data_IF_856745622535
#
_entry.id   IF_856745622535
#
_cell.length_a   1.000
_cell.length_b   1.000
_cell.length_c   1.000
_cell.angle_alpha   90.00
_cell.angle_beta   90.00
_cell.angle_gamma   90.00
#
_symmetry.space_group_name_H-M   'P 1'
#
loop_
_entity.id
_entity.type
_entity.pdbx_description
1 polymer ?
#
# COMPACT_ATOMS: atom_id res chain seq x y z
N UNK A 1 10.14 19.74 4.51
CA UNK A 1 8.81 20.30 4.97
C UNK A 1 8.02 20.00 3.95
N UNK A 2 6.48 19.32 4.47
CA UNK A 2 5.81 18.91 3.47
C UNK A 2 4.84 19.66 2.42
N UNK A 3 4.63 20.00 1.16
CA UNK A 3 4.21 20.66 0.05
C UNK A 3 2.73 20.82 0.11
N UNK A 4 2.10 21.76 -0.59
CA UNK A 4 0.51 21.83 -0.45
C UNK A 4 0.39 22.77 -2.04
N UNK A 5 -0.44 22.24 -2.83
CA UNK A 5 -1.18 22.99 -3.97
C UNK A 5 -2.03 24.09 -3.65
N UNK A 6 -1.70 25.07 -4.58
CA UNK A 6 -1.86 26.22 -4.32
C UNK A 6 -4.10 26.04 -4.66
N UNK A 7 -4.38 27.08 -3.80
CA UNK A 7 -6.04 27.29 -3.98
C UNK A 7 -6.50 27.89 -5.74
N UNK A 8 -5.42 28.24 -6.02
CA UNK A 8 -5.57 29.41 -6.90
C UNK A 8 -6.12 28.69 -8.19
N UNK A 9 -7.38 28.57 -8.93
CA UNK A 9 -7.75 27.78 -10.11
C UNK A 9 -6.74 28.85 -11.49
N UNK A 10 -6.21 27.27 -12.24
CA UNK A 10 -5.56 27.66 -13.37
C UNK A 10 -6.18 27.15 -14.93
N UNK A 11 -6.19 27.91 -15.77
CA UNK A 11 -6.71 27.31 -17.11
C UNK A 11 -5.74 26.34 -17.36
N UNK A 12 -6.02 24.80 -17.93
CA UNK A 12 -5.65 24.23 -17.93
C UNK A 12 -6.73 24.05 -19.58
N UNK A 13 -5.44 22.94 -20.22
CA UNK A 13 -5.96 22.43 -21.78
C UNK A 13 -7.39 21.62 -21.42
N UNK A 14 -8.06 21.95 -22.04
CA UNK A 14 -9.25 21.30 -22.21
C UNK A 14 -9.00 19.61 -22.40
N UNK A 15 -8.67 18.46 -22.27
CA UNK A 15 -9.11 17.32 -22.42
C UNK A 15 -10.97 16.47 -23.03
N UNK A 16 -10.74 15.91 -23.74
CA UNK A 16 -12.06 14.73 -23.72
C UNK A 16 -11.57 13.11 -24.78
N UNK A 17 -11.18 12.65 -24.38
CA UNK A 17 -10.78 11.22 -24.28
C UNK A 17 -11.62 10.29 -24.02
N UNK A 18 -12.03 9.08 -24.23
CA UNK A 18 -12.34 7.75 -23.65
C UNK A 18 -11.83 7.57 -22.16
N UNK A 19 -11.26 7.91 -21.59
CA UNK A 19 -10.94 7.36 -20.15
C UNK A 19 -10.67 8.97 -19.69
N UNK A 20 -10.48 10.19 -20.01
CA UNK A 20 -10.32 11.35 -19.13
C UNK A 20 -11.01 12.42 -19.80
N UNK A 21 -11.42 13.51 -18.99
CA UNK A 21 -12.40 14.70 -19.46
C UNK A 21 -11.98 15.95 -18.52
N UNK A 22 -11.85 17.06 -18.96
CA UNK A 22 -11.17 18.43 -18.10
C UNK A 22 -12.01 19.01 -18.90
N UNK A 23 -12.59 19.85 -18.59
CA UNK A 23 -13.34 21.09 -19.05
C UNK A 23 -13.41 22.49 -18.52
N UNK A 24 -12.76 22.39 -17.20
CA UNK A 24 -12.86 23.07 -16.50
C UNK A 24 -11.09 24.05 -15.98
N UNK A 25 -11.04 24.87 -14.99
CA UNK A 25 -10.23 25.14 -14.19
C UNK A 25 -9.66 24.32 -13.32
N UNK A 26 -8.48 24.05 -13.21
CA UNK A 26 -8.08 23.25 -11.83
C UNK A 26 -7.14 23.73 -10.98
N UNK A 27 -7.18 23.54 -9.54
CA UNK A 27 -8.80 23.19 -8.73
C UNK A 27 -10.06 24.34 -9.38
N UNK A 28 -11.14 23.62 -9.38
CA UNK A 28 -12.62 24.65 -9.77
C UNK A 28 -12.58 25.29 -8.71
N UNK A 29 -12.91 26.31 -9.52
CA UNK A 29 -13.19 27.70 -8.87
C UNK A 29 -14.39 27.28 -7.60
N UNK A 30 -15.45 26.75 -8.13
CA UNK A 30 -16.64 26.16 -7.28
C UNK A 30 -16.48 25.62 -6.10
N UNK A 31 -14.88 24.60 -5.90
CA UNK A 31 -14.92 23.74 -5.15
C UNK A 31 -13.71 24.27 -4.27
N UNK A 32 -13.21 25.50 -4.26
CA UNK A 32 -12.29 26.70 -2.94
C UNK A 32 -13.29 26.55 -2.17
N UNK A 33 -14.18 27.21 -1.79
CA UNK A 33 -15.01 27.31 -0.35
C UNK A 33 -14.96 25.35 0.33
N UNK A 34 -15.00 24.78 -0.45
CA UNK A 34 -15.22 23.29 0.92
C UNK A 34 -13.54 23.39 0.70
N UNK A 35 -12.80 23.69 0.02
CA UNK A 35 -11.06 23.36 0.20
C UNK A 35 -10.51 23.96 1.75
N UNK A 36 -10.88 25.71 1.40
CA UNK A 36 -10.88 26.27 2.42
C UNK A 36 -11.43 25.90 3.37
N UNK A 37 -12.68 25.25 3.92
CA UNK A 37 -13.10 24.26 4.72
C UNK A 37 -12.46 23.77 5.46
N UNK A 38 -12.03 22.20 4.36
CA UNK A 38 -10.85 21.84 4.95
C UNK A 38 -10.26 22.25 5.44
N UNK A 39 -9.10 23.03 5.08
CA UNK A 39 -8.10 23.45 5.44
C UNK A 39 -8.32 24.90 6.45
N UNK A 40 -9.66 24.95 7.43
CA UNK A 40 -9.55 25.63 8.41
C UNK A 40 -10.09 24.66 9.23
N UNK A 41 -10.79 23.87 9.22
CA UNK A 41 -11.25 22.61 10.27
C UNK A 41 -10.50 21.37 10.02
N UNK A 42 -9.86 21.29 9.66
CA UNK A 42 -8.63 19.92 9.78
C UNK A 42 -7.13 20.30 10.38
N UNK A 43 -6.66 19.50 11.06
CA UNK A 43 -5.03 19.85 11.16
C UNK A 43 -4.22 19.66 9.74
N UNK A 44 -3.48 20.92 9.62
CA UNK A 44 -2.88 21.21 8.13
C UNK A 44 -2.41 19.56 7.62
N UNK A 45 -1.66 19.07 8.43
CA UNK A 45 -1.07 17.55 8.21
C UNK A 45 -2.18 16.67 7.44
N UNK A 46 -3.08 17.14 6.90
CA UNK A 46 -4.54 16.54 6.46
C UNK A 46 -3.88 17.26 5.01
N UNK A 47 -3.69 18.20 4.32
CA UNK A 47 -3.06 18.65 3.63
C UNK A 47 -2.20 18.17 2.44
N UNK A 48 -2.02 18.12 1.33
CA UNK A 48 -0.81 17.83 0.35
C UNK A 48 -1.25 17.09 -0.75
N UNK A 49 -2.67 16.56 -0.92
CA UNK A 49 -3.11 16.14 -1.95
C UNK A 49 -3.41 16.89 -3.16
N UNK A 50 -3.23 16.11 -4.08
CA UNK A 50 -4.08 17.11 -5.20
C UNK A 50 -5.40 17.49 -5.12
N UNK A 51 -5.69 18.68 -5.55
CA UNK A 51 -6.98 19.56 -5.31
C UNK A 51 -8.39 19.18 -6.38
N UNK A 52 -8.79 17.70 -6.35
CA UNK A 52 -9.52 17.09 -7.02
C UNK A 52 -10.79 16.66 -5.81
N UNK A 53 -11.27 17.64 -5.53
CA UNK A 53 -12.89 17.43 -5.10
C UNK A 53 -14.06 16.28 -5.94
N UNK A 54 -13.71 14.90 -5.24
CA UNK A 54 -14.37 13.79 -5.68
C UNK A 54 -15.96 14.02 -5.11
N UNK A 55 -16.68 13.71 -6.73
CA UNK A 55 -18.21 13.67 -5.91
C UNK A 55 -18.60 11.98 -6.19
N UNK A 56 -18.18 11.38 -6.85
CA UNK A 56 -18.22 9.73 -7.20
C UNK A 56 -17.12 8.98 -8.15
N UNK A 57 -17.05 8.35 -7.99
CA UNK A 57 -16.20 7.11 -8.63
C UNK A 57 -16.92 6.14 -9.35
N UNK A 58 -16.01 5.48 -10.41
CA UNK A 58 -16.62 3.85 -11.21
C UNK A 58 -15.64 3.72 -11.71
N UNK A 59 -15.27 2.17 -11.79
CA UNK A 59 -14.73 1.56 -12.66
C UNK A 59 -13.04 1.93 -12.37
N UNK A 60 -12.15 2.45 -13.03
CA UNK A 60 -10.91 3.21 -13.29
C UNK A 60 -11.19 4.42 -13.15
N UNK A 61 -12.46 5.25 -12.67
CA UNK A 61 -12.42 6.51 -13.07
C UNK A 61 -13.17 7.17 -11.52
N UNK A 62 -12.53 8.77 -11.47
CA UNK A 62 -12.97 9.95 -10.57
C UNK A 62 -13.54 10.82 -11.28
N UNK A 63 -14.56 11.39 -10.66
CA UNK A 63 -15.57 12.42 -11.50
C UNK A 63 -15.44 13.63 -10.30
N UNK A 64 -15.65 14.59 -10.56
CA UNK A 64 -15.74 15.82 -10.09
C UNK A 64 -18.08 16.22 -10.47
N UNK A 65 -18.29 16.65 -10.02
CA UNK A 65 -19.62 17.26 -10.45
C UNK A 65 -20.02 18.52 -11.26
N UNK A 66 -19.12 18.67 -11.64
CA UNK A 66 -18.51 20.26 -12.70
C UNK A 66 -18.18 19.28 -13.83
N UNK A 67 -18.45 18.20 -14.55
CA UNK A 67 -18.20 17.18 -15.70
C UNK A 67 -17.16 16.98 -15.73
N UNK A 68 -16.01 16.93 -15.05
CA UNK A 68 -14.42 16.63 -14.81
C UNK A 68 -14.32 15.61 -14.72
N UNK A 69 -13.46 14.57 -15.82
CA UNK A 69 -13.16 12.78 -15.27
C UNK A 69 -11.64 12.58 -15.84
N UNK A 70 -10.98 12.15 -13.93
CA UNK A 70 -9.59 11.77 -14.13
C UNK A 70 -9.55 10.40 -14.43
N UNK A 71 -8.68 9.75 -15.18
CA UNK A 71 -8.69 7.95 -15.15
C UNK A 71 -7.65 7.99 -13.88
N UNK A 72 -7.95 7.13 -13.19
CA UNK A 72 -7.16 6.36 -11.68
C UNK A 72 -6.32 5.97 -11.64
N UNK A 73 -4.83 6.61 -11.37
CA UNK A 73 -3.72 5.48 -10.73
C UNK A 73 -3.51 6.14 -9.37
N UNK A 74 -3.92 5.96 -8.98
CA UNK A 74 -4.07 6.39 -7.05
C UNK A 74 -4.84 4.93 -6.62
N UNK A 75 -6.24 4.54 -7.24
CA UNK A 75 -7.01 3.41 -6.15
C UNK A 75 -7.04 3.81 -5.28
N UNK A 76 -7.23 5.20 -4.57
CA UNK A 76 -7.52 5.72 -3.16
C UNK A 76 -6.16 4.96 -2.15
N UNK A 77 -5.09 4.75 -2.63
CA UNK A 77 -3.81 4.51 -2.24
C UNK A 77 -4.21 2.69 -2.01
N UNK A 78 -4.34 2.14 -3.17
CA UNK A 78 -4.09 0.59 -3.48
C UNK A 78 -5.76 0.21 -2.76
N UNK A 79 -6.66 0.97 -2.44
CA UNK A 79 -7.57 0.59 -1.96
C UNK A 79 -8.68 -0.11 -2.92
N UNK A 80 -8.99 0.48 -3.87
CA UNK A 80 -9.95 -0.32 -5.20
C UNK A 80 -9.17 -1.19 -5.87
N UNK A 81 -9.01 -2.42 -5.80
CA UNK A 81 -8.56 -3.38 -6.32
C UNK A 81 -9.62 -3.70 -7.38
N UNK A 82 -10.93 -4.06 -7.18
CA UNK A 82 -11.75 -4.52 -7.89
C UNK A 82 -12.54 -2.96 -9.06
N UNK A 83 -11.94 -1.86 -8.73
CA UNK A 83 -12.52 -0.96 -9.48
C UNK A 83 -13.96 -0.10 -8.14
N UNK A 84 -13.52 1.18 -8.82
CA UNK A 84 -14.34 1.62 -7.55
C UNK A 84 -16.02 1.83 -7.37
N UNK A 85 -16.50 1.67 -6.99
CA UNK A 85 -18.28 1.62 -6.42
C UNK A 85 -18.55 0.02 -7.86
N UNK A 86 -17.84 -1.01 -7.25
CA UNK A 86 -18.19 -2.20 -7.88
C UNK A 86 -19.49 -2.67 -7.85
N UNK A 87 -20.56 -2.74 -8.52
CA UNK A 87 -21.63 -2.98 -8.45
C UNK A 87 -21.95 -4.54 -7.77
N UNK A 88 -21.02 -5.53 -8.18
CA UNK A 88 -21.32 -7.22 -7.29
C UNK A 88 -20.79 -6.85 -6.12
N UNK A 89 -19.84 -5.79 -5.15
CA UNK A 89 -19.57 -5.74 -4.60
C UNK A 89 -20.87 -4.86 -3.41
N UNK A 90 -21.00 -3.77 -4.37
CA UNK A 90 -22.63 -3.36 -3.83
C UNK A 90 -23.47 -3.92 -3.37
N UNK A 91 -23.82 -4.67 -4.38
CA UNK A 91 -25.01 -5.95 -4.25
C UNK A 91 -24.96 -6.83 -2.75
N UNK A 92 -23.48 -7.38 -2.91
CA UNK A 92 -23.43 -8.38 -1.59
C UNK A 92 -23.51 -6.98 -0.01
N UNK A 93 -22.92 -6.08 -0.15
CA UNK A 93 -23.64 -5.14 0.56
C UNK A 93 -24.93 -4.56 1.33
N UNK A 94 -25.42 -4.46 0.16
CA UNK A 94 -26.93 -4.44 0.13
C UNK A 94 -27.76 -5.32 0.82
N UNK A 95 -27.56 -6.60 0.69
CA UNK A 95 -28.04 -7.59 0.99
C UNK A 95 -28.00 -7.98 2.97
N UNK A 96 -26.62 -7.12 3.40
CA UNK A 96 -27.07 -7.14 4.55
C UNK A 96 -27.42 -6.08 5.30
N UNK A 97 -27.90 -4.57 4.22
CA UNK A 97 -28.66 -3.61 4.53
C UNK A 97 -29.84 -3.89 4.66
N UNK A 98 -30.69 -4.94 3.85
CA UNK A 98 -32.10 -5.75 3.67
C UNK A 98 -32.15 -6.17 5.39
N UNK A 99 -30.81 -7.02 5.98
CA UNK A 99 -31.16 -7.81 6.99
C UNK A 99 -30.20 -6.93 8.01
N UNK A 100 -30.76 -5.89 8.59
CA UNK A 100 -30.39 -4.55 9.21
C UNK A 100 -29.12 -4.69 10.09
N UNK A 101 -28.03 -5.56 10.33
CA UNK A 101 -27.34 -6.00 10.99
C UNK A 101 -25.73 -5.10 10.83
N UNK A 102 -25.55 -3.63 11.51
CA UNK A 102 -24.80 -2.80 11.12
C UNK A 102 -23.73 -3.05 11.90
N UNK A 103 -23.67 -3.72 12.96
CA UNK A 103 -22.64 -3.70 14.10
C UNK A 103 -23.49 -5.05 15.09
N UNK A 104 -22.19 -6.28 15.45
CA UNK A 104 -22.42 -6.84 16.20
C UNK A 104 -20.82 -6.98 17.49
N UNK A 105 -20.40 -6.26 17.54
CA UNK A 105 -18.98 -6.60 18.12
C UNK A 105 -18.45 -7.76 17.67
N UNK A 106 -17.87 -7.97 19.06
CA UNK A 106 -17.31 -9.47 18.85
C UNK A 106 -18.30 -10.64 18.75
N UNK A 107 -19.62 -10.60 19.10
CA UNK A 107 -20.90 -11.65 18.94
C UNK A 107 -20.44 -12.38 17.21
N UNK A 108 -20.81 -13.79 17.66
CA UNK A 108 -21.28 -14.25 16.26
C UNK A 108 -21.49 -14.15 15.27
N UNK A 109 -21.74 -13.81 14.09
CA UNK A 109 -22.75 -13.68 12.75
C UNK A 109 -22.05 -14.64 11.80
N UNK A 110 -23.01 -14.96 10.96
CA UNK A 110 -22.52 -15.66 9.98
C UNK A 110 -22.06 -15.07 8.81
N UNK A 111 -21.44 -14.00 8.50
CA UNK A 111 -21.14 -13.57 7.33
C UNK A 111 -19.61 -13.27 7.73
N UNK A 112 -19.37 -12.67 9.81
CA UNK A 112 -18.17 -13.32 10.12
C UNK A 112 -17.56 -14.39 9.28
N UNK A 113 -18.31 -15.73 10.10
CA UNK A 113 -17.82 -16.91 9.76
C UNK A 113 -17.40 -17.05 8.35
N UNK A 114 -17.94 -16.58 7.54
CA UNK A 114 -17.79 -16.90 6.03
C UNK A 114 -16.76 -16.23 5.56
N UNK A 115 -16.30 -15.01 6.06
CA UNK A 115 -15.14 -13.96 5.58
C UNK A 115 -14.30 -14.86 6.13
N UNK A 116 -14.00 -15.25 7.64
CA UNK A 116 -12.62 -16.09 8.28
C UNK A 116 -12.35 -17.31 7.27
N UNK A 117 -13.10 -17.98 7.13
CA UNK A 117 -13.28 -19.14 6.10
C UNK A 117 -12.88 -18.74 5.53
N UNK A 118 -13.37 -18.03 4.26
CA UNK A 118 -12.96 -17.62 2.82
C UNK A 118 -11.42 -16.44 3.03
N UNK A 119 -10.81 -16.46 3.92
CA UNK A 119 -9.40 -15.54 3.87
C UNK A 119 -8.79 -17.14 4.49
N UNK A 120 -9.09 -18.09 5.45
CA UNK A 120 -8.32 -19.14 5.87
C UNK A 120 -7.99 -20.28 4.69
N UNK A 121 -9.14 -20.38 3.71
CA UNK A 121 -9.42 -21.35 2.26
C UNK A 121 -8.14 -20.94 1.42
N UNK A 122 -7.81 -19.46 1.11
CA UNK A 122 -7.36 -18.72 0.23
C UNK A 122 -5.47 -18.89 0.94
N UNK A 123 -5.33 -19.09 2.22
CA UNK A 123 -4.10 -19.19 2.89
C UNK A 123 -3.38 -20.25 2.40
N UNK A 124 -1.84 -19.97 2.63
CA UNK A 124 -1.28 -22.01 2.55
C UNK A 124 -1.24 -22.30 3.65
N UNK A 125 -1.25 -23.82 3.68
CA UNK A 125 -1.01 -24.12 4.89
C UNK A 125 0.19 -23.90 5.44
N UNK A 126 0.92 -23.78 6.57
CA UNK A 126 -0.03 -24.09 7.47
C UNK A 126 -0.86 -22.62 8.36
N UNK A 127 -1.19 -21.88 7.37
CA UNK A 127 -1.70 -20.17 8.04
C UNK A 127 -3.41 -20.31 7.92
N UNK A 128 -4.02 -20.80 8.46
CA UNK A 128 -5.40 -21.16 9.00
C UNK A 128 -6.27 -20.37 9.99
N UNK A 129 -5.23 -19.63 10.77
CA UNK A 129 -6.13 -18.49 11.68
C UNK A 129 -5.61 -17.24 11.49
N UNK A 130 -7.29 -17.17 11.32
CA UNK A 130 -7.28 -15.39 10.52
C UNK A 130 -8.62 -15.01 11.98
N UNK A 131 -7.96 -13.37 12.45
CA UNK A 131 -8.17 -12.50 13.10
C UNK A 131 -8.39 -11.03 12.70
N UNK A 132 -9.97 -11.24 12.46
CA UNK A 132 -10.61 -9.49 11.73
C UNK A 132 -9.98 -8.51 13.03
N UNK A 133 -9.54 -6.88 12.02
CA UNK A 133 -9.19 -6.43 12.55
C UNK A 133 -9.91 -4.75 11.79
N UNK A 134 -9.68 -3.63 12.11
CA UNK A 134 -10.12 -2.44 11.15
C UNK A 134 -9.65 -1.71 10.25
N UNK A 135 -8.05 -1.85 10.74
CA UNK A 135 -7.05 -1.03 9.65
C UNK A 135 -5.69 -1.91 9.61
N UNK A 136 -5.18 -1.47 8.77
CA UNK A 136 -3.55 -1.95 8.47
C UNK A 136 -2.88 -1.89 9.90
N UNK A 137 -2.73 -0.54 10.42
CA UNK A 137 -2.00 -0.25 11.45
C UNK A 137 -2.75 -1.21 13.03
N UNK A 138 -3.01 -1.31 13.07
CA UNK A 138 -4.05 -2.55 14.41
C UNK A 138 -3.18 -4.02 13.64
N UNK A 139 -3.32 -4.93 12.95
CA UNK A 139 -2.65 -5.70 12.50
C UNK A 139 -1.23 -5.64 12.17
N UNK A 140 -0.65 -4.95 12.68
CA UNK A 140 0.92 -4.59 12.63
C UNK A 140 0.86 -4.44 14.70
N UNK A 141 0.32 -3.88 15.07
CA UNK A 141 0.51 -3.83 16.38
C UNK A 141 -0.03 -5.14 16.93
N UNK A 142 -0.91 -6.09 16.59
CA UNK A 142 -1.38 -7.53 16.74
C UNK A 142 -0.27 -8.49 16.42
N UNK A 143 0.63 -8.10 15.43
CA UNK A 143 2.10 -9.15 14.76
C UNK A 143 2.91 -8.71 15.88
N UNK A 144 3.37 -7.46 16.23
CA UNK A 144 4.12 -7.30 17.28
C UNK A 144 3.72 -8.29 18.71
N UNK A 145 2.56 -7.88 19.25
CA UNK A 145 2.37 -8.74 20.65
C UNK A 145 2.37 -9.85 20.53
N UNK A 146 1.55 -10.75 18.85
CA UNK A 146 1.90 -12.01 18.94
C UNK A 146 3.37 -12.56 18.99
N UNK A 147 4.30 -11.82 18.32
CA UNK A 147 5.74 -11.85 18.40
C UNK A 147 6.44 -11.95 19.52
N UNK A 148 5.92 -10.97 20.57
CA UNK A 148 6.90 -10.74 22.00
C UNK A 148 6.24 -12.18 22.92
N UNK A 149 4.49 -12.19 22.74
CA UNK A 149 4.27 -13.26 23.71
C UNK A 149 4.80 -14.60 23.29
N UNK A 150 5.32 -14.83 21.78
CA UNK A 150 5.48 -16.10 21.50
C UNK A 150 6.56 -16.56 21.73
N UNK A 151 7.72 -15.22 21.78
CA UNK A 151 8.84 -15.31 22.07
C UNK A 151 9.34 -15.34 23.40
N UNK A 152 8.35 -14.90 24.63
CA UNK A 152 8.77 -14.50 25.98
C UNK A 152 9.11 -15.88 26.50
N UNK A 153 8.40 -17.06 25.94
CA UNK A 153 9.13 -18.31 26.87
C UNK A 153 10.17 -18.85 26.72
N UNK A 154 11.02 -18.23 25.30
CA UNK A 154 12.21 -18.63 24.72
C UNK A 154 13.10 -17.29 24.98
N UNK A 155 12.91 -16.50 26.25
CA UNK A 155 13.62 -14.90 26.71
C UNK A 155 14.06 -14.25 25.14
N UNK A 156 12.86 -14.55 23.94
CA UNK A 156 12.82 -14.19 22.37
C UNK A 156 12.48 -12.07 22.49
N UNK A 157 12.38 -11.46 22.40
CA UNK A 157 11.94 -9.85 22.40
C UNK A 157 12.21 -8.57 21.38
N UNK A 158 13.44 -9.23 20.85
CA UNK A 158 14.04 -8.76 19.83
C UNK A 158 13.21 -8.82 18.26
N UNK A 159 12.72 -7.33 17.99
CA UNK A 159 12.13 -7.63 16.62
C UNK A 159 12.91 -6.69 15.53
N UNK A 160 13.51 -7.59 14.54
CA UNK A 160 13.57 -6.63 13.08
C UNK A 160 13.33 -6.38 12.19
N UNK A 161 13.61 -5.41 11.73
CA UNK A 161 12.18 -4.49 10.35
C UNK A 161 13.31 -3.99 10.01
N UNK A 162 13.39 -3.24 8.65
CA UNK A 162 14.07 -2.75 7.53
C UNK A 162 14.19 -1.22 7.25
N UNK A 163 15.18 -0.29 7.34
CA UNK A 163 15.67 0.84 6.55
C UNK A 163 14.63 1.03 5.51
N UNK A 164 13.60 2.54 5.76
CA UNK A 164 12.55 2.61 4.98
C UNK A 164 11.24 2.04 4.88
N UNK A 165 10.66 0.92 5.93
CA UNK A 165 9.59 0.38 5.91
C UNK A 165 8.51 1.48 6.53
N UNK A 166 7.34 0.74 5.57
CA UNK A 166 6.51 2.09 6.32
C UNK A 166 5.10 0.60 6.93
N UNK A 167 4.89 0.23 8.69
CA UNK A 167 4.15 -0.03 8.83
C UNK A 167 2.67 0.26 9.11
N UNK A 168 2.17 1.50 9.18
CA UNK A 168 1.70 2.38 10.01
C UNK A 168 1.09 3.84 10.80
N UNK A 169 0.64 3.97 11.41
CA UNK A 169 0.61 5.57 11.70
C UNK A 169 0.51 5.13 13.44
N UNK A 170 0.21 4.57 13.81
CA UNK A 170 -0.07 3.99 15.27
C UNK A 170 1.45 3.55 15.94
N UNK A 171 1.74 3.68 16.92
CA UNK A 171 2.79 3.78 17.96
C UNK A 171 3.77 2.99 17.93
N UNK A 172 3.17 1.02 18.01
CA UNK A 172 4.03 0.47 17.70
C UNK A 172 4.58 -0.08 16.59
N UNK A 173 3.40 0.20 15.32
CA UNK A 173 3.22 0.67 13.47
C UNK A 173 4.77 1.07 13.15
N UNK A 174 5.18 2.72 14.25
CA UNK A 174 5.95 3.24 13.52
C UNK A 174 7.19 2.95 14.32
N UNK A 175 7.13 2.10 15.55
CA UNK A 175 8.39 1.67 16.81
C UNK A 175 9.18 0.49 15.15
N UNK A 176 8.53 -0.12 14.89
CA UNK A 176 8.89 -1.20 13.73
C UNK A 176 8.98 -0.42 12.47
N UNK A 177 8.26 0.77 11.83
CA UNK A 177 8.97 1.19 10.64
C UNK A 177 10.44 1.59 10.42
N UNK A 178 10.59 1.61 9.27
CA UNK A 178 12.13 2.18 8.89
C UNK A 178 12.59 3.41 8.43
N UNK A 179 11.62 4.98 8.77
CA UNK A 179 11.69 5.68 8.01
C UNK A 179 12.25 7.00 9.52
N UNK A 180 12.95 7.48 9.72
CA UNK A 180 12.95 8.18 11.17
C UNK A 180 12.55 9.47 11.35
N UNK A 181 12.36 10.38 10.27
CA UNK A 181 10.80 11.55 10.56
C UNK A 181 9.61 10.94 11.22
N UNK A 182 9.24 9.89 10.89
CA UNK A 182 7.93 9.34 11.35
C UNK A 182 8.16 9.27 12.97
N UNK A 183 8.97 8.88 13.48
CA UNK A 183 9.42 9.00 15.03
C UNK A 183 9.90 10.22 15.80
N UNK A 184 10.50 11.08 15.02
CA UNK A 184 11.13 11.97 15.84
C UNK A 184 9.73 12.51 16.85
N UNK A 185 8.35 12.15 16.90
CA UNK A 185 7.42 12.80 18.06
C UNK A 185 7.54 11.62 18.83
N UNK A 186 7.69 10.28 19.07
CA UNK A 186 8.34 9.50 19.90
C UNK A 186 9.49 9.38 21.14
N UNK A 187 9.09 9.82 22.61
CA UNK A 187 10.13 10.11 23.38
C UNK A 187 11.06 9.60 23.82
N UNK A 188 10.62 7.87 23.86
CA UNK A 188 11.53 6.57 23.99
C UNK A 188 10.79 5.62 22.88
N UNK A 189 12.10 5.64 21.89
CA UNK A 189 12.05 4.01 21.18
C UNK A 189 12.17 2.91 22.07
N UNK A 190 11.97 1.84 21.50
CA UNK A 190 11.76 0.45 21.97
C UNK A 190 13.37 0.20 21.82
N UNK A 191 13.56 -0.18 22.86
CA UNK A 191 15.77 -0.66 22.58
C UNK A 191 16.05 -2.30 21.70
N UNK A 192 14.73 -3.01 21.87
CA UNK A 192 14.92 -4.22 21.55
C UNK A 192 14.17 -4.08 19.99
N UNK A 193 13.92 -2.99 19.16
CA UNK A 193 13.30 -2.98 17.78
C UNK A 193 14.36 -2.47 17.16
N UNK A 194 15.06 -3.19 15.82
CA UNK A 194 16.46 -2.81 15.13
C UNK A 194 15.77 -3.07 13.52
N UNK A 195 16.25 -1.85 13.11
CA UNK A 195 16.16 -1.47 11.53
C UNK A 195 17.52 -2.02 10.44
N UNK A 196 17.84 -3.11 9.62
CA UNK A 196 18.83 -3.57 9.08
C UNK A 196 18.44 -2.63 7.62
N UNK A 197 19.59 -2.45 6.59
CA UNK A 197 19.50 -1.83 5.24
C UNK A 197 18.49 -2.93 4.45
N UNK A 198 17.67 -2.47 3.85
CA UNK A 198 16.79 -2.92 2.44
C UNK A 198 17.32 -3.08 1.60
N UNK A 199 17.60 -4.66 1.02
CA UNK A 199 18.18 -4.86 -0.21
C UNK A 199 17.60 -4.77 -1.44
N UNK A 200 16.31 -4.14 -1.39
CA UNK A 200 15.28 -4.09 -2.29
C UNK A 200 15.39 -2.93 -3.00
N UNK A 201 16.00 -1.89 -2.31
CA UNK A 201 16.26 -0.23 -2.37
C UNK A 201 17.31 -0.54 -3.93
N UNK A 202 16.94 0.17 -4.84
CA UNK A 202 18.25 0.44 -6.18
C UNK A 202 19.32 0.83 -5.78
N UNK A 203 19.28 1.66 -4.62
CA UNK A 203 20.46 2.52 -4.22
C UNK A 203 21.25 1.94 -3.17
N UNK A 204 21.18 0.54 -2.57
CA UNK A 204 21.68 -0.72 -2.00
C UNK A 204 22.39 -1.07 -2.89
N UNK A 205 23.60 -0.58 -3.05
CA UNK A 205 24.74 -1.64 -3.63
C UNK A 205 25.06 -2.57 -3.33
N UNK A 206 24.93 -3.19 -1.73
CA UNK A 206 25.37 -4.75 -1.35
C UNK A 206 23.48 -5.08 -1.11
N UNK A 207 23.43 -5.93 -2.03
CA UNK A 207 22.07 -6.72 -1.68
C UNK A 207 22.52 -8.39 -1.52
N UNK A 208 23.71 -8.30 -0.81
CA UNK A 208 24.09 -10.26 -0.29
C UNK A 208 22.91 -10.14 1.25
N UNK A 209 22.67 -11.28 1.54
CA UNK A 209 22.16 -11.32 2.74
C UNK A 209 23.25 -11.41 3.46
N UNK A 210 24.58 -11.33 3.56
CA UNK A 210 25.78 -11.05 4.54
C UNK A 210 25.99 -9.83 5.27
N UNK A 211 25.48 -8.83 4.47
CA UNK A 211 25.26 -7.57 5.00
C UNK A 211 24.11 -7.55 6.05
N UNK A 212 23.14 -8.37 6.07
CA UNK A 212 21.64 -8.46 7.08
C UNK A 212 22.42 -9.02 8.40
N UNK A 213 23.63 -10.39 8.39
CA UNK A 213 24.28 -10.65 9.04
C UNK A 213 25.37 -9.80 9.68
N UNK A 214 25.88 -9.31 9.31
CA UNK A 214 27.02 -8.40 9.78
C UNK A 214 26.00 -7.44 10.25
N UNK A 215 25.37 -6.88 9.71
CA UNK A 215 24.43 -6.06 10.54
C UNK A 215 23.29 -6.16 12.02
N UNK A 216 23.26 -7.45 11.87
CA UNK A 216 23.11 -7.91 13.00
C UNK A 216 24.11 -8.24 14.58
N UNK A 217 25.43 -8.68 14.06
CA UNK A 217 26.41 -8.64 14.69
C UNK A 217 27.07 -7.67 15.00
N UNK A 218 26.81 -6.24 14.03
CA UNK A 218 27.65 -4.94 14.68
C UNK A 218 26.23 -4.43 15.48
N UNK A 219 24.93 -4.63 16.22
CA UNK A 219 24.22 -4.10 17.02
C UNK A 219 24.06 -5.33 18.02
N UNK A 220 25.35 -5.97 17.95
CA UNK A 220 25.18 -6.72 19.38
C UNK A 220 24.09 -7.56 19.43
N UNK A 221 23.16 -8.30 18.15
CA UNK A 221 22.55 -8.65 18.84
C UNK A 221 22.72 -10.21 18.52
N UNK A 222 22.05 -11.27 19.54
CA UNK A 222 22.44 -12.92 19.25
C UNK A 222 21.23 -12.94 18.89
N UNK A 223 21.15 -13.89 17.81
CA UNK A 223 19.84 -14.09 16.96
C UNK A 223 18.86 -14.86 17.90
N UNK A 224 19.30 -15.71 19.13
CA UNK A 224 18.54 -16.45 19.89
C UNK A 224 17.80 -15.68 20.50
N UNK A 225 17.95 -14.43 20.78
CA UNK A 225 17.22 -13.28 21.68
C UNK A 225 16.15 -12.59 20.55
N UNK A 226 15.85 -12.72 19.36
CA UNK A 226 15.04 -12.15 18.13
C UNK A 226 13.88 -13.24 18.32
N UNK A 227 12.63 -12.96 18.08
CA UNK A 227 11.62 -13.16 18.27
C UNK A 227 10.45 -12.96 16.58
N UNK A 228 11.04 -12.15 15.89
CA UNK A 228 10.11 -11.71 14.67
C UNK A 228 11.33 -10.69 13.88
N UNK A 229 10.88 -10.99 12.43
CA UNK A 229 11.76 -10.41 11.32
C UNK A 229 10.22 -10.04 11.00
N UNK A 230 9.93 -8.62 10.41
CA UNK A 230 8.74 -8.22 9.49
C UNK A 230 9.15 -7.59 8.32
N UNK A 231 8.24 -7.49 7.33
CA UNK A 231 8.42 -7.18 6.27
C UNK A 231 7.86 -6.64 5.26
N UNK A 232 7.66 -5.55 4.83
CA UNK A 232 6.22 -5.58 3.20
C UNK A 232 7.26 -6.49 2.22
N UNK A 233 5.95 -7.11 1.66
CA UNK A 233 6.59 -7.59 0.70
C UNK A 233 7.40 -7.23 -0.47
N UNK A 234 6.73 -5.70 -0.78
CA UNK A 234 7.18 -4.52 -1.40
C UNK A 234 7.47 -3.77 -0.48
N UNK A 235 8.41 -2.49 -0.38
CA UNK A 235 8.73 -1.05 0.52
C UNK A 235 7.35 -0.65 -0.38
N UNK A 236 6.16 0.21 0.05
CA UNK A 236 5.82 0.43 -0.64
C UNK A 236 5.44 1.96 -1.03
N UNK A 237 6.36 2.96 -0.48
CA UNK A 237 6.97 3.84 -0.78
C UNK A 237 7.69 4.16 -2.22
N UNK A 238 8.54 2.85 -2.18
CA UNK A 238 9.17 2.87 -3.52
C UNK A 238 8.87 1.41 -4.66
N UNK A 239 7.59 1.22 -4.31
CA UNK A 239 7.49 -0.05 -5.28
C UNK A 239 8.66 -1.31 -5.05
N UNK A 240 9.01 -1.17 -4.20
CA UNK A 240 10.16 -2.09 -4.36
C UNK A 240 10.91 -3.34 -3.90
N UNK A 241 11.00 -4.37 -4.49
CA UNK A 241 10.86 -5.76 -4.34
C UNK A 241 12.01 -6.17 -3.65
N UNK A 242 12.53 -6.91 -2.62
CA UNK A 242 13.48 -7.58 -2.24
C UNK A 242 13.78 -8.73 -3.60
N UNK A 243 15.51 -8.98 -3.74
CA UNK A 243 16.09 -10.47 -4.31
C UNK A 243 15.40 -11.47 -4.06
N UNK A 244 14.84 -12.32 -4.46
CA UNK A 244 14.59 -13.45 -4.39
C UNK A 244 15.02 -14.38 -3.58
N UNK A 245 15.97 -14.70 -3.66
CA UNK A 245 17.14 -15.43 -3.12
C UNK A 245 17.58 -14.96 -1.54
N UNK A 246 17.66 -13.33 -1.71
CA UNK A 246 18.00 -12.99 -0.15
C UNK A 246 16.35 -13.30 0.46
N UNK A 247 15.16 -13.34 0.41
CA UNK A 247 14.33 -13.47 0.85
C UNK A 247 14.21 -15.04 1.55
N UNK A 248 14.76 -15.81 0.44
CA UNK A 248 15.03 -17.05 0.52
C UNK A 248 16.02 -17.42 1.58
N UNK A 249 16.69 -16.82 1.63
CA UNK A 249 18.28 -17.08 3.17
C UNK A 249 17.53 -16.31 4.12
N UNK A 250 16.41 -15.54 4.28
CA UNK A 250 15.91 -14.56 5.41
C UNK A 250 14.85 -15.87 5.97
N UNK A 251 14.64 -16.53 5.40
CA UNK A 251 13.31 -17.72 5.59
C UNK A 251 14.24 -18.52 5.85
N UNK A 252 15.30 -19.00 5.72
CA UNK A 252 16.30 -20.23 6.31
C UNK A 252 16.75 -19.62 7.65
N UNK A 253 17.24 -18.32 7.66
CA UNK A 253 17.89 -17.82 9.00
C UNK A 253 16.78 -18.07 10.38
N UNK A 254 15.46 -17.61 9.76
CA UNK A 254 14.62 -17.05 10.61
C UNK A 254 14.28 -18.72 11.15
N UNK A 255 14.39 -19.88 10.66
CA UNK A 255 13.86 -21.04 10.88
C UNK A 255 15.66 -21.49 11.68
N UNK A 256 16.08 -21.65 11.32
CA UNK A 256 17.46 -21.88 12.04
C UNK A 256 17.70 -20.93 13.51
N UNK A 257 16.96 -19.93 13.27
CA UNK A 257 17.41 -19.38 15.02
C UNK A 257 16.06 -19.36 15.77
N UNK A 258 14.86 -20.08 15.31
CA UNK A 258 13.51 -19.69 15.83
C UNK A 258 13.00 -18.73 15.42
N UNK A 259 12.52 -17.94 14.83
CA UNK A 259 12.59 -16.58 14.52
C UNK A 259 10.60 -16.41 13.64
N UNK A 260 9.59 -16.03 14.13
CA UNK A 260 9.16 -15.63 13.11
C UNK A 260 9.26 -14.74 12.08
N UNK A 261 8.85 -15.09 10.89
CA UNK A 261 8.80 -14.14 9.75
C UNK A 261 7.31 -13.73 9.33
N UNK A 262 7.39 -12.44 9.42
CA UNK A 262 6.21 -11.52 9.06
C UNK A 262 5.94 -10.77 7.95
N UNK A 263 5.13 -11.08 6.90
CA UNK A 263 4.77 -10.35 5.76
C UNK A 263 3.49 -9.38 6.08
N UNK A 264 4.43 -8.25 5.96
CA UNK A 264 3.01 -7.39 5.59
C UNK A 264 2.70 -7.14 4.11
N UNK A 265 1.30 -7.78 4.20
CA UNK A 265 1.01 -8.31 3.00
C UNK A 265 0.02 -6.98 2.62
N UNK A 266 -0.24 -5.56 3.47
CA UNK A 266 -1.32 -4.66 3.43
C UNK A 266 -1.90 -3.88 2.38
N UNK A 267 -0.42 -3.86 1.30
CA UNK A 267 -0.74 -3.13 0.06
C UNK A 267 0.07 -4.50 -1.08
N UNK A 268 0.72 -5.29 -0.84
CA UNK A 268 0.61 -6.33 -1.69
C UNK A 268 -0.74 -7.61 -2.51
N UNK A 269 -1.35 -7.81 -0.74
CA UNK A 269 -2.36 -9.00 -0.95
C UNK A 269 -3.68 -8.25 -2.13
N UNK A 270 -4.30 -9.55 -2.36
CA UNK A 270 -5.90 -9.80 -3.18
C UNK A 270 -5.31 -9.10 -4.53
N UNK A 271 -4.00 -9.38 -5.07
CA UNK A 271 -4.21 -9.54 -6.88
C UNK A 271 -2.95 -8.66 -7.09
N UNK A 272 -2.51 -7.49 -6.00
CA UNK A 272 -1.91 -6.14 -6.54
C UNK A 272 -0.89 -6.13 -7.37
N UNK A 273 -0.15 -7.16 -7.01
CA UNK A 273 0.99 -7.64 -7.91
C UNK A 273 1.31 -9.14 -8.73
N UNK A 274 0.45 -9.20 -9.34
CA UNK A 274 0.09 -10.19 -10.36
C UNK A 274 0.02 -11.69 -9.44
N UNK A 275 0.01 -11.65 -8.21
CA UNK A 275 -0.13 -13.10 -7.47
C UNK A 275 -1.06 -12.34 -6.58
N UNK A 276 -1.98 -13.12 -5.93
CA UNK A 276 -2.62 -13.47 -4.76
C UNK A 276 -2.26 -13.33 -3.67
N UNK A 277 -0.67 -13.52 -3.22
CA UNK A 277 -0.39 -13.25 -2.19
C UNK A 277 0.98 -12.42 -2.52
N UNK A 278 1.47 -11.63 -2.61
CA UNK A 278 2.87 -10.78 -2.68
C UNK A 278 3.74 -11.57 -2.68
N UNK A 279 4.13 -12.13 -0.98
CA UNK A 279 5.18 -13.34 -1.10
C UNK A 279 5.07 -13.81 -2.06
N UNK A 280 4.17 -14.43 -2.61
CA UNK A 280 4.61 -15.91 -3.57
C UNK A 280 5.49 -15.73 -4.41
N UNK A 281 5.69 -14.25 -4.82
CA UNK A 281 6.98 -13.88 -5.64
C UNK A 281 8.03 -14.65 -5.08
N UNK A 282 8.56 -14.87 -3.61
CA UNK A 282 9.81 -15.28 -2.97
C UNK A 282 9.90 -16.92 -2.79
N UNK A 283 8.96 -17.54 -3.18
CA UNK A 283 8.63 -18.78 -2.65
C UNK A 283 8.87 -19.14 -1.38
N UNK A 284 8.26 -18.42 -0.42
CA UNK A 284 8.52 -18.60 1.28
C UNK A 284 7.15 -18.35 1.62
N UNK A 285 7.29 -19.38 2.58
CA UNK A 285 5.72 -18.97 3.88
C UNK A 285 6.36 -18.24 5.01
N UNK A 286 5.07 -16.84 5.11
CA UNK A 286 5.65 -16.44 6.53
C UNK A 286 5.33 -17.35 7.61
N UNK A 287 5.26 -16.67 8.86
CA UNK A 287 4.13 -17.60 9.83
C UNK A 287 3.41 -16.77 10.77
N UNK A 288 3.50 -14.92 10.09
CA UNK A 288 2.35 -14.29 9.86
C UNK A 288 2.38 -13.60 8.96
N UNK A 289 0.76 -13.23 8.23
CA UNK A 289 0.65 -11.75 7.28
C UNK A 289 -0.24 -11.26 7.77
N UNK A 290 0.03 -10.06 7.04
CA UNK A 290 -0.96 -8.63 7.54
C UNK A 290 -1.81 -8.15 6.17
N UNK A 291 -2.86 -8.45 6.26
CA UNK A 291 -3.75 -7.88 5.35
C UNK A 291 -4.42 -6.51 5.37
N UNK A 292 -5.05 -6.29 4.79
CA UNK A 292 -5.85 -4.62 4.58
C UNK A 292 -6.14 -4.09 3.28
N UNK A 293 -6.47 -2.45 3.29
CA UNK A 293 -6.85 -1.86 1.90
C UNK A 293 -7.44 -2.83 0.62
N UNK A 294 -6.75 -3.54 -0.31
CA UNK A 294 -7.54 -4.13 -0.62
C UNK A 294 -8.17 -5.56 -0.52
N UNK A 295 -8.41 -5.37 0.46
CA UNK A 295 -9.30 -6.81 1.39
C UNK A 295 -10.85 -6.45 0.69
N UNK A 296 -11.32 -5.84 0.93
CA UNK A 296 -12.52 -4.58 0.47
C UNK A 296 -13.03 -4.12 -0.65
N UNK A 297 -12.27 -3.59 -1.26
CA UNK A 297 -11.94 -2.57 -2.36
C UNK A 297 -12.56 -1.21 -2.18
N UNK A 298 -12.99 -1.57 -0.84
CA UNK A 298 -13.90 -0.21 -0.61
C UNK A 298 -14.21 0.04 1.21
N UNK A 299 -14.85 -0.81 1.64
CA UNK A 299 -14.87 -0.26 3.54
C UNK A 299 -13.55 -0.76 4.51
N UNK A 300 -13.66 -0.04 5.37
CA UNK A 300 -12.46 -0.39 6.29
C UNK A 300 -12.59 -1.78 7.08
N UNK A 301 -11.74 -2.62 7.06
CA UNK A 301 -11.42 -3.88 7.45
C UNK A 301 -9.90 -4.28 7.09
N UNK A 302 -9.34 -5.28 8.07
CA UNK A 302 -8.20 -5.48 8.05
C UNK A 302 -7.98 -7.09 8.69
N UNK A 303 -7.05 -7.57 8.17
CA UNK A 303 -6.85 -9.08 9.48
C UNK A 303 -5.64 -9.34 9.47
N UNK A 304 -5.19 -10.22 10.46
CA UNK A 304 -3.80 -10.94 10.77
C UNK A 304 -4.60 -12.85 10.45
N UNK A 305 -3.12 -12.65 9.65
CA UNK A 305 -3.64 -14.84 8.98
C UNK A 305 -2.03 -15.61 9.70
N UNK A 306 -2.27 -16.63 10.28
CA UNK A 306 -0.90 -17.25 10.60
C UNK A 306 -1.48 -18.10 11.30
N UNK A 307 -0.70 -19.20 11.75
CA UNK A 307 -0.06 -20.71 12.05
C UNK A 307 -1.00 -20.42 13.12
N UNK A 308 -1.52 -21.67 14.07
CA UNK A 308 -2.80 -22.03 14.69
C UNK A 308 -1.76 -21.89 16.23
N UNK A 309 -0.38 -22.39 16.17
CA UNK A 309 0.37 -21.98 17.35
C UNK A 309 0.83 -20.67 17.96
N UNK A 310 0.34 -19.88 16.90
CA UNK A 310 0.92 -18.83 17.19
C UNK A 310 -0.47 -17.85 17.59
N UNK A 311 -1.43 -18.06 16.57
CA UNK A 311 -2.54 -17.06 17.00
C UNK A 311 -3.63 -17.37 17.64
N UNK A 312 -3.40 -18.92 18.22
CA UNK A 312 -3.96 -19.18 19.42
C UNK A 312 -3.67 -19.41 21.03
N UNK A 313 -2.64 -18.36 20.92
CA UNK A 313 -1.65 -17.90 21.93
C UNK A 313 -2.35 -17.48 23.33
N UNK A 314 -3.86 -17.04 23.32
CA UNK A 314 -4.33 -15.56 23.81
C UNK A 314 -6.02 -16.38 24.59
N UNK A 315 -6.19 -16.42 25.24
CA UNK A 315 -7.51 -17.18 25.84
C UNK A 315 -8.53 -16.34 25.66
N UNK A 316 -9.95 -16.79 25.45
CA UNK A 316 -10.87 -16.09 24.66
C UNK A 316 -11.14 -14.91 25.47
N UNK A 317 -11.16 -13.96 24.71
CA UNK A 317 -12.10 -12.09 25.10
C UNK A 317 -10.67 -11.67 25.47
N UNK A 318 -9.55 -12.09 25.27
CA UNK A 318 -8.21 -11.48 25.13
C UNK A 318 -7.64 -10.48 24.58
N UNK A 319 -8.18 -10.47 22.65
CA UNK A 319 -7.90 -10.48 21.60
C UNK A 319 -9.42 -9.97 20.92
N UNK A 320 -9.66 -8.40 21.08
CA UNK A 320 -10.95 -8.04 20.59
C UNK A 320 -10.63 -6.75 20.19
N UNK A 321 -11.31 -5.73 19.02
CA UNK A 321 -11.52 -4.37 18.67
C UNK A 321 -12.99 -4.04 18.37
N UNK A 322 -13.66 -3.08 18.83
CA UNK A 322 -14.51 -2.85 18.73
C UNK A 322 -15.56 -2.86 17.42
N UNK A 323 -15.00 -2.68 16.29
CA UNK A 323 -15.26 -2.72 15.13
C UNK A 323 -14.77 -3.84 14.32
N UNK A 324 -13.99 -4.95 15.16
CA UNK A 324 -13.61 -6.13 14.15
C UNK A 324 -14.71 -6.63 13.75
N UNK A 325 -14.76 -7.52 12.76
CA UNK A 325 -15.69 -8.16 11.61
C UNK A 325 -17.02 -7.58 11.55
N UNK A 326 -16.61 -6.02 10.99
CA UNK A 326 -18.02 -5.65 10.71
C UNK A 326 -19.10 -5.94 9.55
N UNK A 327 -20.62 -6.20 9.90
CA UNK A 327 -20.67 -7.42 9.24
C UNK A 327 -20.76 -6.93 7.38
N UNK A 328 -21.05 -5.20 7.77
CA UNK A 328 -21.03 -4.30 6.51
C UNK A 328 -20.06 -4.79 5.44
N UNK A 329 -18.71 -4.78 6.49
CA UNK A 329 -17.44 -4.61 6.09
C UNK A 329 -17.41 -5.88 5.55
N UNK A 330 -17.72 -7.16 5.92
CA UNK A 330 -17.68 -8.33 5.66
C UNK A 330 -18.08 -8.82 4.29
N UNK A 331 -19.62 -8.32 4.23
CA UNK A 331 -19.88 -8.62 2.77
C UNK A 331 -19.26 -7.58 1.63
N UNK A 332 -18.61 -6.96 2.09
CA UNK A 332 -17.81 -5.70 0.82
C UNK A 332 -16.77 -6.90 0.80
N UNK A 333 -15.41 -7.22 1.85
CA UNK A 333 -14.42 -8.23 1.65
C UNK A 333 -15.34 -9.49 0.86
N UNK A 334 -16.17 -9.89 1.07
CA UNK A 334 -16.79 -11.47 0.69
C UNK A 334 -16.70 -10.90 -0.97
N UNK A 335 -17.43 -10.39 -1.01
CA UNK A 335 -17.92 -9.76 -2.60
C UNK A 335 -16.68 -9.20 -3.36
N UNK A 336 -16.13 -8.77 -2.64
CA UNK A 336 -14.25 -7.90 -3.31
C UNK A 336 -13.35 -9.52 -3.30
N UNK A 337 -13.50 -10.24 -2.70
CA UNK A 337 -13.05 -11.70 -3.10
C UNK A 337 -13.03 -12.64 -3.89
N UNK A 338 -14.50 -12.55 -3.93
CA UNK A 338 -15.28 -13.49 -5.05
C UNK A 338 -15.19 -12.76 -6.37
N UNK A 339 -15.17 -11.49 -6.96
CA UNK A 339 -15.09 -10.74 -7.65
C UNK A 339 -13.79 -11.00 -8.40
N UNK A 340 -12.62 -10.60 -7.60
CA UNK A 340 -11.08 -11.10 -8.04
C UNK A 340 -10.59 -12.49 -8.01
N UNK A 341 -11.43 -13.49 -7.65
CA UNK A 341 -11.20 -14.42 -7.81
C UNK A 341 -11.57 -15.32 -9.26
N UNK A 342 -13.17 -14.84 -9.10
CA UNK A 342 -14.09 -14.73 -10.66
C UNK A 342 -13.65 -14.28 -12.10
N UNK A 343 -13.13 -13.00 -11.75
CA UNK A 343 -12.45 -12.46 -12.77
C UNK A 343 -11.37 -12.03 -13.42
N UNK A 344 -10.76 -13.21 -12.54
CA UNK A 344 -9.07 -13.56 -12.29
C UNK A 344 -8.23 -12.22 -12.50
N UNK A 345 -8.21 -11.33 -11.47
CA UNK A 345 -8.07 -9.64 -11.67
C UNK A 345 -6.37 -9.86 -11.14
N UNK A 346 -5.84 -11.10 -10.13
CA UNK A 346 -4.07 -11.28 -10.04
C UNK A 346 -3.62 -11.55 -11.67
N UNK A 347 -4.15 -12.70 -12.78
CA UNK A 347 -3.57 -12.58 -14.19
C UNK A 347 -3.76 -11.59 -14.81
N UNK A 348 -5.11 -10.70 -14.40
CA UNK A 348 -4.88 -9.00 -15.38
C UNK A 348 -3.71 -8.26 -14.83
N UNK A 349 -3.52 -8.37 -13.32
CA UNK A 349 -2.55 -7.65 -12.99
C UNK A 349 -1.05 -7.92 -13.28
N UNK A 350 -0.86 -9.18 -13.64
CA UNK A 350 0.51 -9.49 -14.10
C UNK A 350 0.47 -9.26 -16.03
N UNK A 351 -0.35 -9.31 -16.18
CA UNK A 351 -0.76 -9.27 -18.14
C UNK A 351 -0.42 -7.70 -18.49
N UNK A 352 -1.31 -6.76 -17.21
CA UNK A 352 -1.00 -5.25 -17.40
C UNK A 352 0.12 -4.60 -17.07
N UNK A 353 1.01 -5.57 -16.33
CA UNK A 353 2.09 -5.05 -15.42
C UNK A 353 3.29 -5.18 -16.32
N UNK A 354 2.88 -6.14 -17.55
CA UNK A 354 4.08 -5.91 -18.34
C UNK A 354 3.84 -4.83 -19.48
N UNK A 355 2.71 -4.14 -19.71
CA UNK A 355 2.39 -3.08 -20.01
C UNK A 355 3.23 -1.52 -19.55
N UNK A 356 2.68 -1.72 -18.43
CA UNK A 356 3.60 -0.81 -17.32
C UNK A 356 5.08 -0.88 -17.51
N UNK A 357 5.83 -2.16 -17.27
CA UNK A 357 6.53 -2.20 -17.31
C UNK A 357 7.99 -1.90 -18.67
N UNK A 358 7.17 -2.21 -19.70
CA UNK A 358 7.54 -1.48 -21.02
C UNK A 358 7.78 0.07 -21.18
N UNK A 359 6.21 0.88 -20.64
CA UNK A 359 6.06 2.35 -21.15
C UNK A 359 6.82 3.12 -20.07
N UNK A 360 7.22 2.69 -18.84
CA UNK A 360 7.58 3.42 -17.58
C UNK A 360 9.42 3.07 -17.75
N UNK A 361 9.62 2.18 -17.97
CA UNK A 361 11.17 1.94 -18.69
C UNK A 361 11.50 2.68 -19.77
N UNK A 362 10.60 2.95 -21.04
CA UNK A 362 11.03 4.03 -22.00
C UNK A 362 10.99 5.42 -21.51
N UNK A 363 9.92 5.88 -19.97
CA UNK A 363 10.01 7.05 -19.71
C UNK A 363 11.86 7.26 -19.29
N UNK A 364 12.10 6.08 -18.21
CA UNK A 364 13.11 6.10 -17.84
C UNK A 364 14.59 6.49 -18.66
N UNK A 365 14.45 5.73 -19.76
CA UNK A 365 15.60 6.20 -20.67
C UNK A 365 15.49 7.39 -21.75
N UNK A 366 14.28 8.06 -21.76
CA UNK A 366 14.21 9.62 -22.41
C UNK A 366 14.34 10.73 -21.39
N UNK A 367 14.47 10.48 -20.14
CA UNK A 367 14.79 11.32 -19.50
C UNK A 367 15.33 11.18 -17.95
N UNK A 368 16.85 12.16 -17.54
CA UNK A 368 17.25 11.71 -17.19
C UNK A 368 17.16 11.93 -15.23
N UNK A 369 16.21 12.44 -15.42
CA UNK A 369 15.30 13.03 -13.98
C UNK A 369 14.61 11.43 -13.62
N UNK A 370 14.34 10.26 -14.06
CA UNK A 370 13.61 9.36 -13.72
C UNK A 370 14.91 8.35 -13.82
N UNK A 371 15.36 8.09 -12.26
CA UNK A 371 16.89 7.50 -11.50
C UNK A 371 16.17 5.79 -11.78
N UNK A 372 15.31 5.47 -11.12
CA UNK A 372 14.83 4.11 -11.04
C UNK A 372 13.44 3.92 -11.64
N UNK A 373 12.99 2.51 -11.88
CA UNK A 373 11.87 2.16 -11.99
C UNK A 373 11.89 1.06 -11.50
N UNK A 374 10.25 1.07 -10.76
CA UNK A 374 10.54 -0.60 -9.89
C UNK A 374 9.04 -0.62 -9.44
N UNK A 375 8.70 -2.15 -9.65
CA UNK A 375 7.51 -2.22 -9.55
C UNK A 375 7.43 -4.28 -9.80
N UNK A 376 5.81 -4.42 -9.89
CA UNK A 376 5.40 -5.91 -10.59
C UNK A 376 3.93 -5.47 -10.04
N UNK A 377 3.16 -6.53 -11.21
CA UNK A 377 1.83 -6.59 -11.62
C UNK A 377 1.31 -4.98 -11.83
N UNK A 378 0.15 -4.27 -10.99
CA UNK A 378 0.00 -3.09 -11.44
C UNK A 378 0.10 -2.31 -9.66
N UNK A 379 0.86 -2.58 -9.69
CA UNK A 379 2.08 -1.08 -8.63
C UNK A 379 3.40 -0.87 -9.17
N UNK A 380 3.82 0.32 -9.36
CA UNK A 380 5.25 0.70 -10.05
C UNK A 380 5.16 1.76 -9.34
N UNK A 381 6.34 2.08 -8.82
CA UNK A 381 7.05 3.61 -8.69
C UNK A 381 8.25 4.21 -9.79
N UNK A 382 8.02 5.37 -9.99
CA UNK A 382 8.73 6.60 -11.04
C UNK A 382 9.59 7.07 -9.84
N UNK A 383 10.77 6.88 -9.69
CA UNK A 383 11.93 7.78 -8.64
C UNK A 383 12.24 8.47 -9.12
N UNK A 384 11.94 10.18 -8.54
CA UNK A 384 12.07 11.52 -9.79
C UNK A 384 13.40 11.88 -9.23
N UNK A 385 14.93 12.30 -9.44
CA UNK A 385 15.97 12.42 -9.11
C UNK A 385 16.56 13.78 -10.04
N UNK A 386 17.62 14.26 -9.19
CA UNK A 386 18.32 15.35 -10.00
C UNK A 386 19.22 14.82 -10.60
N UNK A 387 18.97 15.39 -11.92
CA UNK A 387 19.52 15.05 -13.45
C UNK A 387 21.17 14.60 -13.31
N UNK A 388 21.57 13.11 -13.80
CA UNK A 388 22.80 12.64 -13.00
C UNK A 388 23.30 12.22 -11.83
N UNK A 389 22.06 12.33 -11.16
CA UNK A 389 22.54 11.73 -9.89
C UNK A 389 21.35 10.85 -8.99
N UNK A 390 21.43 9.88 -7.81
CA UNK A 390 20.52 9.47 -7.49
C UNK A 390 20.05 10.14 -6.08
N UNK A 391 19.89 11.13 -5.97
CA UNK A 391 19.69 12.44 -5.12
C UNK A 391 18.18 12.38 -5.27
N UNK A 392 17.17 12.45 -4.34
CA UNK A 392 15.67 12.61 -4.64
C UNK A 392 15.36 13.89 -5.38
N UNK A 393 14.55 14.16 -6.46
CA UNK A 393 14.03 15.56 -5.74
C UNK A 393 12.18 15.78 -5.94
N UNK A 394 12.34 15.70 -4.82
CA UNK A 394 11.00 16.07 -4.59
C UNK A 394 10.13 17.21 -5.41
N UNK A 395 10.50 18.38 -5.44
CA UNK A 395 9.82 19.28 -5.76
C UNK A 395 8.90 19.15 -7.54
N UNK A 396 10.46 18.51 -8.20
CA UNK A 396 10.00 17.79 -9.29
C UNK A 396 8.83 17.09 -9.47
N UNK A 397 8.99 15.83 -8.48
CA UNK A 397 7.78 14.92 -8.13
C UNK A 397 6.53 15.35 -7.99
N UNK A 398 6.20 16.50 -6.95
CA UNK A 398 5.67 17.27 -6.78
C UNK A 398 4.63 18.45 -8.08
N UNK A 399 5.31 18.86 -8.61
CA UNK A 399 4.81 19.08 -9.79
C UNK A 399 4.72 18.39 -11.28
N UNK A 400 5.17 17.29 -11.95
CA UNK A 400 4.77 16.28 -12.32
C UNK A 400 3.34 15.75 -12.05
N UNK A 401 3.16 15.41 -10.79
CA UNK A 401 1.93 14.71 -9.83
C UNK A 401 0.91 15.99 -10.40
N UNK A 402 1.27 17.26 -10.38
CA UNK A 402 0.16 18.44 -10.38
C UNK A 402 -0.15 18.73 -11.68
N UNK A 403 1.02 18.32 -12.86
CA UNK A 403 0.60 18.07 -14.42
C UNK A 403 0.45 17.59 -14.44
N UNK A 404 0.00 16.07 -14.31
CA UNK A 404 -0.96 14.87 -14.60
C UNK A 404 -2.35 15.11 -14.24
N UNK A 405 -2.60 15.34 -12.77
CA UNK A 405 -3.84 15.89 -12.67
C UNK A 405 -4.69 16.88 -13.14
N UNK A 406 -4.31 18.45 -13.45
CA UNK A 406 -4.65 19.44 -14.76
C UNK A 406 -4.47 18.37 -15.91
N UNK A 407 -3.93 17.60 -16.42
CA UNK A 407 -4.31 16.82 -17.52
C UNK A 407 -5.59 15.44 -17.21
N UNK A 408 -6.15 15.18 -16.44
CA UNK A 408 -6.92 14.55 -15.90
C UNK A 408 -6.48 13.07 -15.78
N UNK A 409 -4.93 12.71 -15.49
CA UNK A 409 -4.71 11.61 -14.92
C UNK A 409 -4.38 11.79 -13.21
N UNK A 410 -4.91 11.15 -12.47
CA UNK A 410 -5.28 11.14 -11.24
C UNK A 410 -3.71 10.31 -10.49
N UNK A 411 -3.66 10.99 -9.33
CA UNK A 411 -2.05 10.57 -8.36
C UNK A 411 -2.35 10.74 -6.81
N UNK A 412 -2.36 10.42 -6.24
CA UNK A 412 -2.08 10.76 -4.56
C UNK A 412 -0.64 11.53 -4.74
N UNK A 413 -0.38 12.53 -3.53
CA UNK A 413 0.94 13.23 -3.67
C UNK A 413 2.38 12.29 -3.45
N UNK A 414 3.41 12.65 -4.32
CA UNK A 414 4.87 12.07 -4.38
C UNK A 414 4.75 11.28 -3.10
N UNK A 415 5.52 10.02 -2.80
CA UNK A 415 5.57 9.83 -1.61
C UNK A 415 6.98 8.59 -1.94
N UNK A 416 7.41 7.94 -0.80
CA UNK A 416 8.96 6.98 -1.09
C UNK A 416 10.20 8.00 -0.44
N UNK A 417 11.37 7.52 -0.81
CA UNK A 417 12.73 8.05 -0.19
C UNK A 417 12.49 10.10 -1.25
N UNK A 418 12.71 10.18 0.38
CA UNK A 418 12.76 12.20 0.02
C UNK A 418 11.58 12.50 -0.82
N UNK A 419 10.31 12.06 -0.63
CA UNK A 419 9.23 12.00 -1.04
C UNK A 419 9.00 12.54 -2.28
N UNK A 420 10.09 11.97 -3.72
CA UNK A 420 10.26 11.80 -4.80
C UNK A 420 9.73 10.65 -5.23
N UNK A 421 8.78 9.86 -5.25
CA UNK A 421 8.53 8.35 -6.31
C UNK A 421 7.19 8.83 -6.68
N UNK A 422 6.75 9.24 -7.68
CA UNK A 422 5.24 9.20 -8.43
C UNK A 422 5.22 7.50 -8.32
N UNK A 423 4.13 7.45 -7.12
CA UNK A 423 3.63 5.87 -7.37
C UNK A 423 2.26 5.38 -8.35
N UNK A 424 2.41 4.56 -9.18
CA UNK A 424 1.49 4.00 -10.26
C UNK A 424 0.96 3.15 -9.36
N UNK A 425 -0.61 2.80 -8.96
CA UNK A 425 -1.24 2.13 -9.03
C UNK A 425 -3.16 2.13 -8.94
N UNK A 426 -3.44 1.65 -10.47
CA UNK A 426 -4.83 2.22 -10.81
C UNK A 426 -5.22 0.92 -10.16
N UNK A 427 -7.02 0.96 -10.34
CA UNK A 427 -7.46 -0.42 -10.00
C UNK A 427 -7.47 -1.58 -11.14
N UNK A 428 -7.54 -3.05 -10.38
CA UNK A 428 -6.69 -4.19 -11.47
C UNK A 428 -7.53 -4.66 -12.21
N UNK A 429 -8.69 -4.20 -12.65
CA UNK A 429 -9.47 -3.81 -13.85
C UNK A 429 -9.41 -2.87 -14.82
N UNK A 430 -8.20 -2.27 -14.99
CA UNK A 430 -7.62 -1.47 -16.24
C UNK A 430 -7.14 -2.48 -17.25
N UNK A 431 -7.32 -1.61 -18.15
CA UNK A 431 -7.03 -2.24 -19.66
C UNK A 431 -5.88 -1.49 -20.55
N UNK A 432 -5.23 -2.25 -21.64
CA UNK A 432 -4.03 -1.74 -21.72
C UNK A 432 -4.40 -0.46 -22.28
N UNK A 433 -5.27 -0.02 -23.07
CA UNK A 433 -5.48 1.30 -24.36
C UNK A 433 -5.29 2.75 -22.92
N UNK A 434 -6.51 2.34 -21.70
CA UNK A 434 -6.04 3.26 -20.08
C UNK A 434 -4.74 3.08 -19.88
N UNK A 435 -3.78 2.27 -19.80
CA UNK A 435 -2.14 2.29 -19.24
C UNK A 435 -1.62 2.96 -19.78
N UNK A 436 -1.90 2.51 -22.04
CA UNK A 436 -1.15 3.72 -22.96
C UNK A 436 -1.35 4.87 -22.66
N UNK A 437 -2.39 5.35 -22.63
CA UNK A 437 -3.00 6.68 -22.89
C UNK A 437 -2.36 7.62 -21.26
N UNK A 438 -2.36 6.87 -19.68
CA UNK A 438 -1.72 7.32 -19.07
C UNK A 438 -0.56 7.79 -18.65
N UNK A 439 0.00 6.55 -19.46
CA UNK A 439 1.60 6.30 -19.72
C UNK A 439 2.05 7.91 -20.79
N UNK A 440 1.25 8.07 -21.61
CA UNK A 440 1.22 9.26 -22.75
C UNK A 440 1.27 10.73 -21.63
N UNK A 441 0.58 10.75 -21.02
CA UNK A 441 0.20 11.96 -19.97
C UNK A 441 1.58 12.07 -18.85
N UNK A 442 1.69 11.22 -18.13
CA UNK A 442 3.14 11.06 -17.47
C UNK A 442 4.40 11.31 -18.63
N UNK A 443 4.45 10.68 -19.60
CA UNK A 443 5.59 11.44 -20.63
C UNK A 443 5.42 13.06 -21.06
N UNK A 444 4.18 13.55 -21.32
CA UNK A 444 3.39 14.86 -21.59
C UNK A 444 4.09 16.18 -20.56
N UNK A 445 3.40 15.37 -18.79
CA UNK A 445 3.92 16.18 -18.02
C UNK A 445 5.30 16.48 -17.06
N UNK A 446 5.85 15.32 -17.59
CA UNK A 446 7.24 15.30 -17.39
C UNK A 446 8.26 16.54 -18.52
N UNK A 447 7.65 16.08 -19.50
CA UNK A 447 8.24 17.36 -20.96
C UNK A 447 7.99 18.55 -20.62
N UNK A 448 6.40 18.85 -20.30
CA UNK A 448 6.60 20.16 -20.01
C UNK A 448 7.14 20.92 -18.16
N UNK A 449 6.67 20.16 -17.67
CA UNK A 449 7.70 20.76 -16.45
C UNK A 449 9.12 20.70 -16.40
N UNK A 450 9.58 20.13 -17.39
CA UNK A 450 11.39 20.43 -17.40
C UNK A 450 11.45 21.34 -18.57
N UNK A 451 10.45 21.91 -19.24
CA UNK A 451 10.48 23.17 -20.38
C UNK A 451 10.27 24.38 -19.35
N UNK A 452 9.64 23.98 -18.50
CA UNK A 452 9.36 25.50 -17.65
C UNK A 452 10.27 25.41 -16.36
N UNK A 453 11.06 24.65 -16.11
CA UNK A 453 12.29 24.91 -15.36
C UNK A 453 13.63 24.73 -15.96
N UNK A 454 13.91 25.11 -17.23
CA UNK A 454 14.56 25.38 -17.72
C UNK A 454 14.62 27.21 -18.43
#
# INVERSE_FOLDING_TARGET
MGKSYPLTPKKVKKVETKYRRIVTEIPVPETIPVLEKLRKFEPRSMSGQPLVLWDRAEGINVYDKYGNMWLDFSSGVLVANSGHSNKFILEEIKKVLEKPLLHNYCFPSEIRAELVEKIASLSPEPLKKVFLLTTGSETIECAIKLSRTWGKPKNKKIIISFEGAFHGRTLGAQMVGGIPSLKEWIPNLDPDIYQVPYPGDPRCKDKSFSLFEKKIEEFGINPKNVCAVITETYQGGNASFMPKEYVKKLRKWCDENEVLLIFDEIQAGFGRTGKLWGFQHYEVLPDIFCLGKGISSSLPISAVVGRKEIMDLYEPGTMTSTHTGNPVCCAAALGNIKFIEENRLYENAEKMGKVFEKRLNQLKEKYGVVGFVCGKGLVWGLHIVKEGTEEPDSELAFEIVGRCVEKGLLFFAPVGYGGATIKICPPLIINEEAIEEGCDVIDEAIKEVLEEWR
#
